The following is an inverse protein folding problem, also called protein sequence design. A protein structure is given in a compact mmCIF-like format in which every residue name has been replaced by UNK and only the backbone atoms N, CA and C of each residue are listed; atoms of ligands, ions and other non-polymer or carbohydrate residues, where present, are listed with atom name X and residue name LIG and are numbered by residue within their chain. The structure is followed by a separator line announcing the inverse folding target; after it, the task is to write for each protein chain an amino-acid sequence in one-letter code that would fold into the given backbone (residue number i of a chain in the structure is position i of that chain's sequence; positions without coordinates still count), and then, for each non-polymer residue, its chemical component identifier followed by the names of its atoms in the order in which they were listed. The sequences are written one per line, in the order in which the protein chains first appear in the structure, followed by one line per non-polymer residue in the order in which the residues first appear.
data_IF_319967622429
#
_entry.id   IF_319967622429
#
_cell.length_a   1.000
_cell.length_b   1.000
_cell.length_c   1.000
_cell.angle_alpha   90.00
_cell.angle_beta   90.00
_cell.angle_gamma   90.00
#
_symmetry.space_group_name_H-M   'P 1'
#
loop_
_entity.id
_entity.type
_entity.pdbx_description
1 polymer ?
#
# COMPACT_ATOMS: atom_id res chain seq x y z
N UNK A 1 8.17 -17.00 -24.06
CA UNK A 1 7.08 -16.32 -23.68
C UNK A 1 6.02 -18.05 -23.01
N UNK A 2 5.56 -19.03 -24.25
CA UNK A 2 4.42 -20.00 -23.99
C UNK A 2 5.72 -21.09 -22.92
N UNK A 3 6.87 -21.43 -23.44
CA UNK A 3 7.88 -22.66 -22.57
C UNK A 3 7.90 -22.04 -20.89
N UNK A 4 7.61 -20.95 -20.72
CA UNK A 4 8.01 -20.53 -19.67
C UNK A 4 6.80 -20.71 -18.42
N UNK A 5 5.24 -19.85 -19.41
CA UNK A 5 3.76 -20.03 -19.14
C UNK A 5 3.85 -21.75 -18.73
N UNK A 6 4.00 -22.83 -19.40
CA UNK A 6 4.07 -23.90 -19.43
C UNK A 6 4.50 -24.99 -18.49
N UNK A 7 5.69 -23.80 -17.69
CA UNK A 7 6.55 -24.32 -16.26
C UNK A 7 5.96 -24.24 -14.80
N UNK A 8 5.17 -22.91 -15.13
CA UNK A 8 4.45 -22.52 -13.85
C UNK A 8 4.99 -21.03 -13.60
N UNK A 9 5.51 -20.47 -14.76
CA UNK A 9 6.24 -18.83 -14.77
C UNK A 9 5.58 -17.97 -15.57
N UNK A 10 5.10 -17.26 -14.87
CA UNK A 10 4.46 -16.07 -15.23
C UNK A 10 5.41 -14.42 -15.29
N UNK A 11 5.75 -14.01 -15.96
CA UNK A 11 6.33 -12.37 -15.95
C UNK A 11 5.25 -11.35 -16.79
N UNK A 12 5.29 -10.23 -16.47
CA UNK A 12 4.85 -9.11 -17.20
C UNK A 12 5.52 -8.26 -16.51
N UNK A 13 4.87 -6.66 -17.44
CA UNK A 13 5.58 -5.27 -16.47
C UNK A 13 4.62 -4.93 -15.05
N UNK A 14 4.83 -4.25 -14.44
CA UNK A 14 4.81 -4.05 -12.89
C UNK A 14 3.82 -2.50 -13.58
N UNK A 15 2.58 -2.69 -12.92
CA UNK A 15 1.59 -1.29 -13.06
C UNK A 15 1.52 -0.61 -11.93
N UNK A 16 1.95 0.97 -12.50
CA UNK A 16 2.01 1.72 -11.45
C UNK A 16 0.75 2.43 -11.61
N UNK A 17 0.43 2.93 -10.26
CA UNK A 17 -0.45 4.23 -10.19
C UNK A 17 -0.30 5.68 -10.28
N UNK A 18 0.05 5.46 -11.92
CA UNK A 18 0.51 6.91 -12.16
C UNK A 18 -0.59 7.84 -12.80
N UNK A 19 -0.27 8.79 -12.59
CA UNK A 19 -1.01 9.52 -13.48
C UNK A 19 -1.44 9.74 -14.80
N UNK A 20 -2.40 9.85 -15.87
CA UNK A 20 -2.19 10.04 -16.98
C UNK A 20 -3.23 10.87 -17.54
N UNK A 21 -3.27 10.72 -18.84
CA UNK A 21 -4.46 11.56 -19.26
C UNK A 21 -5.59 12.24 -18.34
N UNK A 22 -6.42 10.83 -18.13
CA UNK A 22 -7.67 10.66 -16.76
C UNK A 22 -7.39 10.81 -15.58
N UNK A 23 -6.68 11.62 -15.21
CA UNK A 23 -6.67 11.74 -14.02
C UNK A 23 -6.61 13.40 -13.42
N UNK A 24 -7.20 13.54 -11.86
CA UNK A 24 -7.47 14.86 -11.60
C UNK A 24 -5.96 15.59 -11.11
N UNK A 25 -5.51 15.63 -11.95
CA UNK A 25 -4.17 16.22 -12.10
C UNK A 25 -3.72 16.14 -13.62
N UNK A 26 -3.22 17.32 -14.07
CA UNK A 26 -2.96 17.25 -15.43
C UNK A 26 -1.60 17.17 -15.88
N UNK A 27 -0.88 16.76 -15.05
CA UNK A 27 0.68 16.41 -14.98
C UNK A 27 0.51 15.19 -15.41
N UNK A 28 2.18 14.85 -16.43
CA UNK A 28 2.00 13.30 -17.02
C UNK A 28 3.32 13.32 -16.27
N UNK A 29 3.47 11.64 -15.88
CA UNK A 29 4.85 11.27 -15.27
C UNK A 29 5.55 11.53 -16.71
N UNK A 30 6.83 12.46 -16.12
CA UNK A 30 8.00 13.19 -17.10
C UNK A 30 9.18 12.25 -17.36
N UNK A 31 8.89 11.03 -16.64
CA UNK A 31 9.84 10.11 -16.52
C UNK A 31 11.19 10.18 -15.92
N UNK A 32 11.44 11.09 -14.74
CA UNK A 32 12.40 11.69 -14.62
C UNK A 32 13.33 10.77 -13.22
N UNK A 33 12.74 9.68 -13.16
CA UNK A 33 14.04 8.62 -12.42
C UNK A 33 13.85 8.95 -11.10
N UNK A 34 13.20 9.27 -10.35
CA UNK A 34 13.26 10.28 -9.02
C UNK A 34 12.14 9.39 -8.43
N UNK A 35 11.66 8.31 -8.54
CA UNK A 35 10.22 8.00 -8.09
C UNK A 35 10.52 7.28 -6.67
N UNK A 36 11.40 6.52 -6.36
CA UNK A 36 11.83 6.35 -5.27
C UNK A 36 12.49 7.43 -3.51
N UNK A 37 12.61 8.61 -4.45
CA UNK A 37 12.62 9.45 -3.68
C UNK A 37 11.33 10.52 -3.17
N UNK A 38 10.19 9.73 -3.86
CA UNK A 38 9.15 10.97 -4.22
C UNK A 38 9.13 11.35 -5.38
N UNK A 39 7.93 11.76 -6.16
CA UNK A 39 7.49 12.49 -7.46
C UNK A 39 7.54 13.88 -7.18
N UNK A 40 8.32 14.66 -7.96
CA UNK A 40 8.08 15.82 -7.40
C UNK A 40 7.42 16.44 -8.42
N UNK A 41 6.68 16.28 -9.30
CA UNK A 41 5.81 16.47 -10.34
C UNK A 41 4.42 16.11 -9.47
N UNK A 42 4.31 15.26 -8.64
CA UNK A 42 3.17 14.51 -7.57
C UNK A 42 1.95 13.58 -8.86
N UNK A 43 2.67 13.02 -9.93
CA UNK A 43 2.55 11.90 -10.65
C UNK A 43 1.79 10.89 -10.51
N UNK A 44 2.43 10.35 -9.38
CA UNK A 44 1.74 9.04 -8.28
C UNK A 44 1.15 9.42 -7.74
N UNK A 45 0.32 8.16 -7.11
CA UNK A 45 -0.80 8.42 -6.47
C UNK A 45 -0.79 8.69 -4.98
N UNK A 46 -1.17 9.35 -4.64
CA UNK A 46 -0.96 9.72 -3.26
C UNK A 46 -2.33 9.85 -2.06
N UNK A 47 -2.30 9.52 -1.29
CA UNK A 47 -3.32 8.82 -0.54
C UNK A 47 -3.78 10.68 0.23
N UNK A 48 -2.67 11.29 0.60
CA UNK A 48 -2.74 12.72 0.97
C UNK A 48 -3.12 14.02 0.47
N UNK A 49 -2.86 13.66 -0.54
CA UNK A 49 -3.05 14.75 -2.48
C UNK A 49 -4.94 13.81 -2.04
N UNK A 50 -5.31 13.02 -2.72
CA UNK A 50 -6.76 11.95 -2.76
C UNK A 50 -7.12 12.91 -1.65
N UNK A 51 -6.80 12.78 -0.35
CA UNK A 51 -7.51 13.33 1.01
C UNK A 51 -8.21 14.65 1.23
N UNK A 52 -6.58 15.45 0.92
CA UNK A 52 -6.94 17.24 0.24
C UNK A 52 -8.37 17.30 -0.52
N UNK A 53 -8.06 16.79 -1.67
CA UNK A 53 -8.87 17.09 -2.76
C UNK A 53 -10.57 16.16 -2.87
N UNK A 54 -10.62 15.94 -1.90
CA UNK A 54 -11.84 15.13 -1.17
C UNK A 54 -12.71 15.99 -0.10
N UNK A 55 -11.79 16.73 1.03
CA UNK A 55 -12.21 17.66 1.56
C UNK A 55 -12.58 18.67 1.42
N UNK A 56 -11.81 19.48 -0.08
CA UNK A 56 -12.35 20.41 -0.86
C UNK A 56 -13.62 19.97 -1.49
N UNK A 57 -14.03 19.00 -2.23
CA UNK A 57 -14.57 18.37 -2.98
C UNK A 57 -16.24 18.77 -2.10
N UNK A 58 -16.00 18.10 -1.10
CA UNK A 58 -17.10 17.24 -0.17
C UNK A 58 -17.03 17.81 1.56
N UNK A 59 -16.82 19.30 1.94
CA UNK A 59 -16.49 19.85 2.87
C UNK A 59 -17.08 19.08 4.31
N UNK A 60 -18.61 19.60 3.80
CA UNK A 60 -20.09 18.91 4.77
C UNK A 60 -19.68 17.59 4.96
N UNK A 61 -19.29 16.76 3.88
CA UNK A 61 -19.68 14.92 4.44
C UNK A 61 -18.21 14.45 4.63
N UNK A 62 -16.85 15.40 4.22
CA UNK A 62 -15.73 14.41 4.86
C UNK A 62 -15.52 15.25 6.17
N UNK A 63 -14.91 14.64 7.30
CA UNK A 63 -14.47 15.23 8.48
C UNK A 63 -13.51 14.52 8.70
N UNK A 64 -12.30 15.32 8.47
CA UNK A 64 -11.29 14.25 9.00
C UNK A 64 -10.40 15.28 10.04
N UNK A 65 -10.20 14.25 10.82
CA UNK A 65 -9.51 14.54 12.57
C UNK A 65 -8.21 14.00 12.24
N UNK A 66 -7.21 14.91 12.58
CA UNK A 66 -6.11 14.45 13.32
C UNK A 66 -5.37 14.14 14.44
N UNK A 67 -4.25 13.67 14.83
CA UNK A 67 -4.28 13.31 16.24
C UNK A 67 -4.94 12.46 16.82
N UNK A 68 -6.27 11.90 16.37
CA UNK A 68 -7.05 10.76 17.24
C UNK A 68 -6.67 9.24 17.49
N UNK A 69 -6.13 9.16 18.23
CA UNK A 69 -6.10 7.61 18.61
C UNK A 69 -7.03 7.04 19.45
N UNK A 70 -7.40 5.80 18.51
CA UNK A 70 -8.81 5.26 18.67
C UNK A 70 -8.31 4.16 19.88
N UNK A 71 -8.59 4.32 21.05
CA UNK A 71 -8.49 3.26 21.66
C UNK A 71 -8.90 1.71 21.68
N UNK A 72 -10.31 1.82 21.71
CA UNK A 72 -11.24 0.41 21.97
C UNK A 72 -12.26 1.34 21.37
N UNK A 73 -12.83 -0.12 20.45
CA UNK A 73 -14.65 -0.10 20.59
C UNK A 73 -15.15 -0.75 20.87
N UNK A 74 -16.53 -0.40 21.14
CA UNK A 74 -17.76 -1.13 21.33
C UNK A 74 -19.26 -1.35 20.33
N UNK A 75 -19.47 -2.47 19.86
CA UNK A 75 -21.06 -2.46 19.62
C UNK A 75 -22.06 -2.55 20.76
N UNK A 76 -23.19 -1.50 20.33
CA UNK A 76 -24.42 -1.50 21.28
C UNK A 76 -25.53 -1.62 20.26
N UNK A 77 -26.16 -2.62 20.11
CA UNK A 77 -27.43 -2.46 18.83
C UNK A 77 -26.34 -2.47 17.25
N UNK A 78 -27.06 -1.44 17.13
CA UNK A 78 -26.60 -0.62 15.17
C UNK A 78 -25.53 0.12 15.48
N UNK A 79 -24.85 0.62 16.66
CA UNK A 79 -24.13 1.57 16.80
C UNK A 79 -22.79 1.62 17.62
N UNK A 80 -21.83 1.83 16.86
CA UNK A 80 -20.86 1.99 17.13
C UNK A 80 -20.22 2.73 18.23
N UNK A 81 -19.15 2.67 19.54
CA UNK A 81 -18.97 3.66 20.01
C UNK A 81 -17.02 3.37 20.18
N UNK A 82 -16.75 4.78 19.85
CA UNK A 82 -15.21 4.58 19.75
C UNK A 82 -14.80 5.43 21.04
N UNK A 83 -13.75 5.25 22.09
CA UNK A 83 -12.83 5.80 22.72
C UNK A 83 -11.79 6.08 22.34
N UNK A 84 -11.16 7.57 22.63
CA UNK A 84 -10.12 8.05 21.64
C UNK A 84 -9.29 9.19 22.68
N UNK A 85 -8.44 9.03 22.24
CA UNK A 85 -7.42 10.11 22.81
C UNK A 85 -6.93 11.52 21.37
N UNK A 86 -7.08 12.39 22.15
CA UNK A 86 -5.79 13.49 21.00
C UNK A 86 -4.48 13.62 21.55
N UNK A 87 -3.64 12.88 20.54
CA UNK A 87 -2.28 12.49 21.23
C UNK A 87 -1.42 13.99 21.36
N UNK A 88 -2.18 14.82 21.00
CA UNK A 88 -1.23 16.28 21.32
C UNK A 88 -1.68 16.34 22.86
N UNK A 89 -2.97 16.71 23.08
CA UNK A 89 -3.71 17.64 24.24
C UNK A 89 -4.57 16.45 25.16
N UNK A 90 -4.04 14.97 24.82
CA UNK A 90 -4.16 14.20 25.90
C UNK A 90 -5.95 14.05 26.16
N UNK A 91 -6.56 14.84 25.39
CA UNK A 91 -7.98 14.77 25.85
C UNK A 91 -8.83 13.65 25.32
N UNK A 92 -9.63 13.03 26.18
CA UNK A 92 -10.67 11.69 26.22
C UNK A 92 -11.32 12.42 25.37
N UNK A 93 -11.79 11.72 24.01
CA UNK A 93 -13.15 11.97 23.49
C UNK A 93 -14.31 10.79 22.71
N UNK A 94 -15.13 10.96 23.11
CA UNK A 94 -15.87 9.43 22.41
C UNK A 94 -16.64 9.59 21.24
N UNK A 95 -16.41 9.02 20.27
CA UNK A 95 -17.07 9.18 18.56
C UNK A 95 -18.18 7.94 18.69
N UNK A 96 -19.31 8.05 17.73
CA UNK A 96 -20.41 7.39 17.61
C UNK A 96 -20.49 6.89 16.08
N UNK A 97 -20.85 6.21 15.55
CA UNK A 97 -21.41 6.05 13.82
C UNK A 97 -21.89 4.40 13.74
N UNK A 98 -22.18 4.00 12.73
CA UNK A 98 -23.34 3.04 12.52
C UNK A 98 -22.10 2.02 11.80
N UNK A 99 -21.10 2.48 11.00
CA UNK A 99 -20.61 1.64 10.04
C UNK A 99 -18.90 1.87 10.52
N UNK A 100 -17.80 0.69 11.04
CA UNK A 100 -16.73 0.99 11.07
C UNK A 100 -15.75 0.61 10.32
N UNK A 101 -15.11 0.91 9.53
CA UNK A 101 -13.90 0.65 8.67
C UNK A 101 -12.27 0.81 9.56
N UNK A 102 -11.94 -0.10 9.53
CA UNK A 102 -10.57 -0.31 10.13
C UNK A 102 -9.69 -0.57 9.08
N UNK A 103 -8.71 0.64 9.01
CA UNK A 103 -7.10 0.59 8.12
C UNK A 103 -6.26 0.82 8.40
N UNK A 104 -5.42 0.61 9.51
CA UNK A 104 -4.54 0.68 10.11
C UNK A 104 -3.55 0.18 10.36
N UNK A 105 -3.46 -0.85 9.17
CA UNK A 105 -2.60 -2.00 9.09
C UNK A 105 -2.49 -3.47 10.00
N UNK A 106 -1.70 -4.18 9.55
CA UNK A 106 -2.11 -5.52 10.37
C UNK A 106 -2.29 -5.73 12.08
N UNK A 107 -0.97 -5.51 11.65
CA UNK A 107 -0.65 -5.40 13.48
C UNK A 107 -1.62 -4.02 14.34
N UNK A 108 -1.74 -2.76 13.89
CA UNK A 108 -2.53 -1.84 14.54
C UNK A 108 -3.68 -2.05 14.66
N UNK A 109 -4.44 -2.72 13.65
CA UNK A 109 -6.18 -3.54 13.65
C UNK A 109 -5.84 -4.72 14.28
N UNK A 110 -5.31 -5.50 14.41
CA UNK A 110 -5.03 -6.55 15.25
C UNK A 110 -5.30 -6.11 16.86
N UNK A 111 -4.33 -5.60 17.25
CA UNK A 111 -4.19 -4.54 18.82
C UNK A 111 -5.08 -3.83 19.09
N UNK A 112 -5.95 -3.31 18.38
CA UNK A 112 -7.01 -2.50 18.49
C UNK A 112 -8.47 -3.40 18.78
N UNK A 113 -8.66 -4.53 17.73
CA UNK A 113 -9.22 -5.40 17.95
C UNK A 113 -9.50 -6.29 19.17
N UNK A 114 -8.35 -6.76 19.57
CA UNK A 114 -7.85 -7.21 21.27
C UNK A 114 -8.38 -6.22 22.03
N UNK A 115 -7.95 -5.02 22.16
CA UNK A 115 -8.34 -4.05 23.11
C UNK A 115 -9.68 -3.36 23.42
N UNK A 116 -10.53 -4.19 22.75
CA UNK A 116 -12.07 -3.57 22.11
C UNK A 116 -12.62 -5.19 22.83
N UNK A 117 -12.15 -5.86 23.15
CA UNK A 117 -12.68 -7.36 23.33
C UNK A 117 -13.65 -8.05 22.86
N UNK A 118 -13.55 -7.74 21.27
CA UNK A 118 -14.75 -7.88 20.24
C UNK A 118 -14.62 -9.51 20.38
N UNK A 119 -13.07 -10.23 20.31
CA UNK A 119 -12.91 -11.65 20.28
C UNK A 119 -12.86 -12.15 21.96
N UNK A 120 -13.57 -13.48 22.01
CA UNK A 120 -12.98 -13.76 23.08
C UNK A 120 -11.98 -14.38 23.44
N UNK A 121 -11.15 -14.49 22.25
CA UNK A 121 -9.86 -15.19 22.28
C UNK A 121 -8.75 -13.58 22.44
N UNK A 122 -8.10 -14.11 23.38
CA UNK A 122 -6.71 -13.36 24.07
C UNK A 122 -5.55 -13.19 22.90
N UNK A 123 -4.99 -14.09 21.74
CA UNK A 123 -4.22 -14.15 20.55
C UNK A 123 -4.93 -14.12 19.51
N UNK A 124 -4.38 -13.04 18.52
CA UNK A 124 -4.49 -13.12 17.04
C UNK A 124 -3.22 -13.54 16.32
N UNK A 125 -3.88 -14.54 15.28
CA UNK A 125 -2.29 -14.54 14.40
C UNK A 125 -2.43 -13.91 13.31
N UNK A 126 -1.16 -13.35 12.93
CA UNK A 126 -0.99 -12.00 11.93
C UNK A 126 -0.08 -13.42 10.76
N UNK A 127 -0.49 -12.97 9.69
CA UNK A 127 0.04 -13.19 8.49
C UNK A 127 0.58 -12.14 7.99
N UNK A 128 1.87 -12.08 7.27
CA UNK A 128 2.65 -10.83 7.14
C UNK A 128 3.15 -11.71 5.86
N UNK A 129 3.32 -10.90 4.42
CA UNK A 129 4.19 -11.11 3.45
C UNK A 129 5.78 -11.01 3.55
N UNK A 130 6.61 -11.78 4.09
CA UNK A 130 8.20 -11.88 3.93
C UNK A 130 8.69 -11.54 2.44
N UNK A 131 9.39 -10.80 2.64
CA UNK A 131 10.04 -9.92 1.68
C UNK A 131 11.98 -10.21 1.85
N UNK A 132 12.58 -10.60 1.11
CA UNK A 132 13.65 -10.83 0.88
C UNK A 132 14.39 -10.29 -0.47
N UNK A 133 15.57 -9.49 -0.54
CA UNK A 133 16.68 -8.89 -1.19
C UNK A 133 17.45 -9.59 -1.29
N UNK A 134 17.71 -9.80 -2.70
CA UNK A 134 19.19 -10.46 -3.20
C UNK A 134 19.88 -9.91 -4.63
N UNK A 135 20.88 -10.08 -4.88
CA UNK A 135 20.82 -9.27 -5.61
C UNK A 135 21.31 -10.30 -6.61
N UNK A 136 21.14 -9.90 -8.64
CA UNK A 136 20.94 -10.72 -9.54
C UNK A 136 21.83 -9.86 -10.17
N UNK A 137 23.23 -10.33 -10.74
CA UNK A 137 23.84 -10.15 -11.73
C UNK A 137 23.52 -10.53 -13.52
N UNK A 138 23.38 -10.00 -14.67
CA UNK A 138 23.46 -9.80 -15.76
C UNK A 138 24.51 -10.11 -16.21
N UNK A 139 24.57 -11.39 -16.86
CA UNK A 139 25.80 -11.91 -17.41
C UNK A 139 26.44 -11.52 -19.04
N UNK A 140 25.14 -10.94 -19.53
CA UNK A 140 24.57 -10.68 -21.13
C UNK A 140 25.46 -9.18 -21.26
N UNK A 141 25.60 -8.72 -22.77
CA UNK A 141 26.02 -7.79 -22.89
C UNK A 141 24.88 -6.57 -23.05
N UNK A 142 25.03 -5.33 -21.91
CA UNK A 142 24.22 -4.16 -22.30
C UNK A 142 24.02 -3.54 -23.42
N UNK A 143 23.18 -3.67 -24.12
CA UNK A 143 23.09 -2.46 -24.84
C UNK A 143 22.80 -1.19 -24.25
N UNK A 144 23.87 -1.03 -24.44
CA UNK A 144 24.24 1.10 -24.05
C UNK A 144 23.36 1.69 -24.59
N UNK A 145 22.83 1.59 -25.89
CA UNK A 145 21.66 2.10 -26.28
C UNK A 145 20.66 2.51 -26.20
N UNK A 146 20.10 1.99 -25.55
CA UNK A 146 18.64 2.16 -24.81
C UNK A 146 18.82 3.30 -23.34
N UNK A 147 19.41 4.67 -23.77
CA UNK A 147 18.70 5.75 -23.26
C UNK A 147 17.42 5.76 -23.20
N UNK A 148 16.60 4.99 -22.87
CA UNK A 148 15.61 5.24 -21.85
C UNK A 148 15.36 5.80 -20.63
N UNK A 149 14.42 7.14 -20.64
CA UNK A 149 13.87 7.45 -19.81
C UNK A 149 13.25 6.35 -18.83
N UNK A 150 14.07 6.29 -17.40
CA UNK A 150 13.63 5.02 -16.18
C UNK A 150 12.84 5.19 -15.84
N UNK A 151 12.28 4.48 -15.11
CA UNK A 151 11.38 4.82 -13.70
C UNK A 151 12.35 3.85 -12.87
N UNK A 152 12.60 4.50 -11.38
CA UNK A 152 13.29 3.50 -10.30
C UNK A 152 12.44 2.69 -9.81
N UNK A 153 11.20 2.61 -10.07
CA UNK A 153 9.95 1.29 -9.18
C UNK A 153 11.04 0.14 -10.31
N UNK A 154 10.34 -1.04 -9.90
CA UNK A 154 10.35 -2.46 -10.64
C UNK A 154 9.69 -2.34 -11.32
N UNK A 155 10.30 -2.55 -12.89
CA UNK A 155 9.31 -2.61 -14.03
C UNK A 155 9.17 -4.05 -14.12
N UNK A 156 9.77 -4.87 -13.97
CA UNK A 156 8.90 -5.96 -14.25
C UNK A 156 8.75 -6.76 -12.98
N UNK A 157 7.99 -7.74 -13.39
CA UNK A 157 7.53 -8.60 -12.33
C UNK A 157 7.87 -10.18 -12.86
N UNK A 158 7.96 -11.17 -11.57
CA UNK A 158 8.27 -12.77 -12.12
C UNK A 158 7.02 -13.44 -10.82
N UNK A 159 6.20 -14.62 -11.45
CA UNK A 159 5.94 -15.16 -10.67
C UNK A 159 6.00 -16.78 -10.79
N UNK A 160 5.82 -17.18 -9.66
CA UNK A 160 6.05 -18.77 -9.61
C UNK A 160 5.41 -19.15 -8.72
N UNK A 161 4.66 -20.36 -9.63
CA UNK A 161 3.30 -21.30 -9.38
C UNK A 161 3.93 -22.87 -9.63
N UNK A 162 4.96 -23.59 -8.36
CA UNK A 162 5.51 -24.67 -8.52
C UNK A 162 5.23 -25.10 -7.50
N UNK A 163 4.40 -26.36 -6.93
CA UNK A 163 4.29 -26.29 -5.49
C UNK A 163 5.60 -27.49 -5.44
N UNK A 164 6.52 -27.79 -6.12
CA UNK A 164 7.92 -28.62 -6.00
C UNK A 164 8.51 -27.55 -4.91
N UNK A 165 8.79 -26.21 -5.09
CA UNK A 165 9.56 -25.15 -4.60
C UNK A 165 8.47 -24.58 -3.16
N UNK A 166 7.49 -24.28 -3.74
CA UNK A 166 6.47 -23.54 -2.31
C UNK A 166 4.66 -24.18 -2.66
N UNK A 167 4.51 -24.24 -1.75
CA UNK A 167 2.68 -23.98 -1.67
C UNK A 167 1.94 -23.19 -1.97
N UNK A 168 2.74 -22.10 -2.04
CA UNK A 168 2.25 -20.59 -2.29
C UNK A 168 2.93 -19.85 -3.40
N UNK A 169 2.53 -19.00 -4.34
CA UNK A 169 2.70 -18.03 -5.04
C UNK A 169 3.99 -17.83 -4.69
N UNK A 170 4.97 -17.76 -5.65
CA UNK A 170 6.96 -16.75 -5.08
C UNK A 170 6.57 -15.51 -6.13
N UNK A 171 6.41 -14.18 -5.73
CA UNK A 171 6.38 -13.23 -6.44
C UNK A 171 7.63 -12.29 -6.40
N UNK A 172 8.73 -12.36 -7.35
CA UNK A 172 9.57 -11.33 -7.25
C UNK A 172 9.83 -10.22 -8.37
N UNK A 173 10.06 -9.05 -7.48
CA UNK A 173 10.24 -8.11 -8.10
C UNK A 173 11.54 -7.92 -8.70
N UNK A 174 11.75 -6.69 -10.16
CA UNK A 174 13.18 -6.97 -10.35
C UNK A 174 13.59 -5.14 -10.64
N UNK A 175 14.47 -4.47 -9.45
CA UNK A 175 14.87 -2.84 -9.85
C UNK A 175 15.89 -3.20 -10.09
N UNK A 176 16.19 -2.02 -11.03
CA UNK A 176 17.63 -1.70 -11.47
C UNK A 176 18.27 -0.56 -9.93
N UNK A 177 19.45 -1.34 -9.59
CA UNK A 177 20.14 -0.21 -8.67
C UNK A 177 21.00 0.65 -8.99
N UNK A 178 20.39 1.84 -9.44
CA UNK A 178 21.67 2.54 -10.26
C UNK A 178 22.86 3.01 -8.89
N UNK A 179 23.92 3.10 -9.31
CA UNK A 179 25.24 3.61 -8.09
C UNK A 179 24.98 5.18 -8.61
#
# INVERSE_FOLDING_TARGET
EDDLNNNGFFFGRSKFAVSNKYSFKKLNCQKCGLCHYGCPYECMFNAKNLLNSLMEKFPENLNYKQNIFVKTFVKKENIIFLETINTTTNESKKYSCENLFIGCGPILTASLVLRSKILEQKEIKIKESQRFYFPAFYLGKSDNNLKELKNTLPELFFEIYNEKISSKCIHLQFEEEED
#
